data_IF_548351627707
#
_entry.id   IF_548351627707
#
_cell.length_a   1.000
_cell.length_b   1.000
_cell.length_c   1.000
_cell.angle_alpha   90.00
_cell.angle_beta   90.00
_cell.angle_gamma   90.00
#
_symmetry.space_group_name_H-M   'P 1'
#
loop_
_entity.id
_entity.type
_entity.pdbx_description
1 polymer ?
#
# COMPACT_ATOMS: atom_id res chain seq x y z
N UNK A 1 7.53 -9.80 23.00
CA UNK A 1 7.63 -9.74 23.00
C UNK A 1 8.28 -9.69 22.52
N UNK A 2 8.75 -10.10 22.72
CA UNK A 2 9.76 -9.84 22.09
C UNK A 2 9.28 -10.07 21.36
N UNK A 3 9.98 -9.67 21.15
CA UNK A 3 9.51 -9.57 20.29
C UNK A 3 9.59 -8.84 18.90
N UNK A 4 9.67 -9.00 17.71
CA UNK A 4 9.26 -7.92 17.02
C UNK A 4 8.34 -7.18 17.40
N UNK A 5 8.65 -5.85 17.86
CA UNK A 5 7.77 -4.80 17.83
C UNK A 5 7.31 -3.97 16.84
N UNK A 6 6.19 -4.24 16.10
CA UNK A 6 6.24 -3.50 14.92
C UNK A 6 4.86 -2.65 15.14
N UNK A 7 5.31 -0.93 14.33
CA UNK A 7 4.25 -0.20 14.59
C UNK A 7 3.80 0.49 13.59
N UNK A 8 3.76 1.70 13.92
CA UNK A 8 3.08 2.47 12.78
C UNK A 8 4.68 3.17 12.57
N UNK A 9 5.74 3.60 13.46
CA UNK A 9 7.08 4.09 13.39
C UNK A 9 8.03 3.17 12.43
N UNK A 10 7.38 1.93 12.59
CA UNK A 10 8.34 0.73 11.96
C UNK A 10 7.89 0.58 10.46
N UNK A 11 6.83 0.67 10.23
CA UNK A 11 6.34 0.82 8.94
C UNK A 11 6.70 1.45 8.34
N UNK A 12 6.92 2.91 8.75
CA UNK A 12 7.12 4.38 8.01
C UNK A 12 8.61 4.04 7.32
N UNK A 13 9.42 3.68 8.78
CA UNK A 13 11.09 2.93 8.89
C UNK A 13 11.18 2.16 7.38
N UNK A 14 10.37 1.03 7.38
CA UNK A 14 10.96 0.43 6.58
C UNK A 14 10.45 0.79 4.94
N UNK A 15 9.41 1.51 4.70
CA UNK A 15 9.14 1.94 3.34
C UNK A 15 9.54 2.62 3.01
N UNK A 16 10.14 3.55 3.83
CA UNK A 16 11.52 5.03 3.43
C UNK A 16 12.61 4.36 3.14
N UNK A 17 12.98 3.09 3.85
CA UNK A 17 14.32 2.39 3.73
C UNK A 17 14.43 1.48 2.43
N UNK A 18 12.86 1.22 2.10
CA UNK A 18 12.20 0.28 0.86
C UNK A 18 12.59 0.96 -0.50
N UNK A 19 11.91 2.55 -0.04
CA UNK A 19 11.71 3.46 -1.22
C UNK A 19 13.08 3.74 -1.47
N UNK A 20 14.46 4.34 -0.41
CA UNK A 20 15.45 4.94 -0.94
C UNK A 20 16.39 3.67 -1.76
N UNK A 21 16.05 1.97 -1.61
CA UNK A 21 16.85 0.95 -2.04
C UNK A 21 16.30 1.33 -3.64
N UNK A 22 15.20 1.45 -3.98
CA UNK A 22 14.79 0.99 -5.20
C UNK A 22 15.13 2.57 -6.09
N UNK A 23 15.67 3.82 -5.40
CA UNK A 23 16.03 4.64 -5.81
C UNK A 23 17.43 4.34 -6.33
N UNK A 24 18.36 3.62 -5.41
CA UNK A 24 19.47 3.17 -5.43
C UNK A 24 19.46 2.34 -6.90
N UNK A 25 19.02 1.46 -6.81
CA UNK A 25 18.72 0.74 -7.72
C UNK A 25 18.25 1.59 -9.22
N UNK A 26 17.61 2.13 -9.60
CA UNK A 26 17.48 3.47 -10.49
C UNK A 26 18.40 3.87 -11.18
N UNK A 27 19.09 5.11 -10.02
CA UNK A 27 20.65 5.76 -10.04
C UNK A 27 21.37 4.59 -10.95
N UNK A 28 21.43 3.68 -10.53
CA UNK A 28 22.55 2.55 -11.17
C UNK A 28 22.37 2.08 -12.44
N UNK A 29 20.59 1.71 -13.03
CA UNK A 29 20.48 1.05 -14.26
C UNK A 29 20.03 2.27 -15.24
N UNK A 30 19.72 3.26 -14.10
CA UNK A 30 18.86 4.30 -15.17
C UNK A 30 17.36 3.91 -15.82
N UNK A 31 17.00 2.92 -14.74
CA UNK A 31 15.40 2.97 -15.49
C UNK A 31 14.57 3.90 -15.90
N UNK A 32 14.01 3.79 -16.85
CA UNK A 32 12.77 5.12 -16.67
C UNK A 32 11.95 5.24 -16.28
N UNK A 33 11.21 3.57 -16.40
CA UNK A 33 9.69 3.84 -15.57
C UNK A 33 10.03 2.65 -14.07
N UNK A 34 8.40 3.08 -13.56
CA UNK A 34 8.63 2.21 -12.22
C UNK A 34 7.11 1.62 -12.15
N UNK A 35 7.44 0.29 -12.19
CA UNK A 35 5.53 -0.42 -12.34
C UNK A 35 5.50 -1.40 -10.97
N UNK A 36 4.67 -0.82 -10.24
CA UNK A 36 4.57 -1.00 -8.68
C UNK A 36 3.30 -2.21 -8.70
N UNK A 37 3.23 -3.10 -8.53
CA UNK A 37 1.73 -4.27 -8.27
C UNK A 37 1.44 -4.24 -6.82
N UNK A 38 0.56 -3.74 -6.15
CA UNK A 38 0.08 -3.66 -4.95
C UNK A 38 -1.06 -4.89 -4.61
N UNK A 39 -0.60 -5.33 -3.66
CA UNK A 39 -1.96 -6.40 -2.59
C UNK A 39 -1.81 -6.75 -1.75
N UNK A 40 -2.88 -7.01 -1.30
CA UNK A 40 -2.61 -7.68 0.23
C UNK A 40 -1.95 -6.27 1.30
N UNK A 41 -2.42 -5.32 0.95
CA UNK A 41 -1.40 -4.11 1.92
C UNK A 41 -2.25 -3.87 3.09
N UNK A 42 -3.64 -4.50 3.33
CA UNK A 42 -4.43 -4.11 4.65
C UNK A 42 -4.66 -5.38 5.13
N UNK A 43 -4.81 -5.61 6.66
CA UNK A 43 -5.51 -7.26 7.14
C UNK A 43 -6.45 -6.75 7.41
N UNK A 44 -7.69 -7.34 6.71
CA UNK A 44 -8.87 -6.94 7.33
C UNK A 44 -9.49 -8.00 8.18
N UNK A 45 -10.65 -7.62 8.42
CA UNK A 45 -11.84 -8.90 9.41
C UNK A 45 -11.53 -10.12 9.09
N UNK A 46 -11.43 -10.78 8.23
CA UNK A 46 -11.65 -12.19 7.82
C UNK A 46 -10.94 -13.07 9.25
N UNK A 47 -10.12 -13.00 9.19
CA UNK A 47 -9.60 -13.62 10.37
C UNK A 47 -9.39 -12.89 12.19
N UNK A 48 -9.68 -13.26 12.78
CA UNK A 48 -10.00 -12.54 14.49
C UNK A 48 -8.30 -12.68 15.02
N UNK A 49 -7.58 -13.36 14.37
CA UNK A 49 -6.37 -13.51 14.66
C UNK A 49 -5.32 -12.78 14.47
N UNK A 50 -5.48 -12.05 13.52
CA UNK A 50 -4.83 -11.25 12.86
C UNK A 50 -5.49 -9.77 13.82
N UNK A 51 -6.60 -9.50 13.67
CA UNK A 51 -7.46 -8.41 14.33
C UNK A 51 -6.90 -8.19 15.38
N UNK A 52 -6.67 -9.41 16.54
CA UNK A 52 -6.53 -9.29 18.08
C UNK A 52 -4.65 -8.80 18.04
N UNK A 53 -3.81 -9.25 16.57
CA UNK A 53 -2.91 -9.18 16.98
C UNK A 53 -2.03 -8.05 16.52
N UNK A 54 -3.02 -7.28 15.24
CA UNK A 54 -2.53 -5.86 15.04
C UNK A 54 -2.89 -4.46 15.68
N UNK A 55 -1.87 -4.22 16.12
CA UNK A 55 -1.73 -2.65 17.10
C UNK A 55 -3.14 -1.27 16.40
N UNK A 56 -3.33 -1.97 15.11
CA UNK A 56 -4.08 -0.68 14.27
C UNK A 56 -5.22 -1.81 14.11
N UNK A 57 -6.32 -1.00 14.09
CA UNK A 57 -7.66 -1.14 13.34
C UNK A 57 -8.03 -1.13 12.23
N UNK A 58 -8.65 -1.75 11.96
CA UNK A 58 -9.28 -1.89 9.78
C UNK A 58 -8.82 0.00 9.38
N UNK A 59 -9.77 0.49 10.02
CA UNK A 59 -9.47 2.41 9.32
C UNK A 59 -8.49 2.63 9.76
N UNK A 60 -7.63 2.63 10.67
CA UNK A 60 -6.54 2.92 10.92
C UNK A 60 -5.41 2.31 10.21
N UNK A 61 -5.64 0.94 9.65
CA UNK A 61 -4.55 0.83 9.33
C UNK A 61 -4.70 1.36 7.57
N UNK A 62 -5.94 1.39 6.96
CA UNK A 62 -6.19 2.04 5.64
C UNK A 62 -5.82 3.22 5.49
N UNK A 63 -5.85 3.94 6.57
CA UNK A 63 -5.17 5.56 6.33
C UNK A 63 -3.92 5.33 6.47
N UNK A 64 -3.11 4.70 7.47
CA UNK A 64 -1.46 4.57 7.70
C UNK A 64 -1.02 3.91 5.78
N UNK A 65 -1.56 2.56 5.74
CA UNK A 65 -0.75 2.32 4.49
C UNK A 65 -1.09 3.01 3.27
N UNK A 66 -2.26 3.39 3.02
CA UNK A 66 -2.57 4.56 2.14
C UNK A 66 -1.76 5.77 1.90
N UNK A 67 -1.63 6.42 3.06
CA UNK A 67 -0.64 7.34 3.46
C UNK A 67 0.77 7.13 3.21
N UNK A 68 1.63 6.41 3.73
CA UNK A 68 2.55 5.90 3.52
C UNK A 68 3.34 5.39 1.73
N UNK A 69 1.96 4.70 1.34
CA UNK A 69 1.99 4.10 0.09
C UNK A 69 2.24 5.51 -0.73
N UNK A 70 1.18 6.03 -0.72
CA UNK A 70 1.18 7.97 -1.93
C UNK A 70 2.62 8.19 -1.48
N UNK A 71 2.81 8.59 -0.19
CA UNK A 71 4.11 9.66 0.09
C UNK A 71 5.37 8.46 -1.18
N UNK A 72 5.27 6.87 -0.62
CA UNK A 72 6.29 6.42 -1.52
C UNK A 72 6.29 6.71 -2.97
N UNK A 73 5.21 6.60 -3.47
CA UNK A 73 4.78 6.84 -4.98
C UNK A 73 5.10 7.93 -5.31
N UNK A 74 4.60 8.99 -4.63
CA UNK A 74 5.55 10.99 -4.80
C UNK A 74 6.83 10.57 -4.90
N UNK A 75 7.69 9.99 -3.61
CA UNK A 75 9.49 10.10 -3.88
C UNK A 75 9.43 9.37 -5.07
N UNK A 76 9.24 8.37 -5.61
CA UNK A 76 9.51 7.57 -6.53
C UNK A 76 9.31 8.46 -7.86
N UNK A 77 7.81 9.25 -7.93
CA UNK A 77 7.83 10.18 -9.13
C UNK A 77 9.00 11.07 -9.39
N UNK A 78 9.70 12.13 -8.59
CA UNK A 78 10.99 12.52 -8.79
C UNK A 78 12.02 11.82 -9.48
N UNK A 79 12.34 10.31 -9.58
CA UNK A 79 13.18 9.36 -10.28
C UNK A 79 13.04 8.78 -11.13
N UNK A 80 11.80 8.74 -11.52
CA UNK A 80 11.18 8.13 -13.19
C UNK A 80 10.55 9.11 -13.50
N UNK A 81 10.71 8.73 -15.17
CA UNK A 81 9.95 9.15 -15.83
C UNK A 81 8.68 8.94 -15.81
N UNK A 82 8.07 8.07 -15.70
CA UNK A 82 6.40 6.94 -15.42
C UNK A 82 6.86 6.23 -14.20
N UNK A 83 5.67 6.38 -13.14
CA UNK A 83 5.33 5.55 -12.24
C UNK A 83 3.88 4.87 -12.49
N UNK A 84 3.75 3.53 -12.75
CA UNK A 84 2.38 2.90 -12.97
C UNK A 84 2.47 1.99 -11.80
N UNK A 85 0.90 2.04 -11.60
CA UNK A 85 0.26 1.69 -9.93
C UNK A 85 -0.96 0.58 -10.00
N UNK A 86 -0.34 -0.28 -9.99
CA UNK A 86 -1.56 -1.87 -10.48
C UNK A 86 -1.97 -1.98 -8.65
N UNK A 87 -3.68 -1.96 -8.88
CA UNK A 87 -3.72 -2.85 -7.37
C UNK A 87 -4.77 -4.09 -7.63
N UNK A 88 -4.46 -4.83 -6.91
CA UNK A 88 -5.50 -6.15 -6.99
C UNK A 88 -5.86 -6.26 -5.69
N UNK A 89 -6.91 -6.70 -5.82
CA UNK A 89 -8.10 -7.00 -4.40
C UNK A 89 -7.40 -8.09 -3.63
N UNK A 90 -7.04 -7.95 -2.45
CA UNK A 90 -6.31 -8.90 -1.75
C UNK A 90 -7.51 -10.02 -0.57
N UNK A 91 -7.19 -10.97 -0.62
CA UNK A 91 -7.89 -11.55 0.62
C UNK A 91 -8.55 -11.04 2.29
N UNK A 92 -7.76 -10.71 2.44
CA UNK A 92 -7.56 -9.99 3.87
C UNK A 92 -8.35 -8.92 3.79
N UNK A 93 -8.14 -8.14 2.64
CA UNK A 93 -8.64 -6.61 2.95
C UNK A 93 -10.42 -6.87 2.68
N UNK A 94 -10.93 -7.66 2.50
CA UNK A 94 -12.63 -7.82 2.87
C UNK A 94 -13.20 -7.63 3.64
N UNK A 95 -14.66 -7.14 4.00
CA UNK A 95 -15.31 -6.68 5.37
C UNK A 95 -15.90 -7.53 5.73
N UNK A 96 -16.19 -9.44 5.53
CA UNK A 96 -16.84 -9.98 5.58
C UNK A 96 -15.82 -11.11 5.84
N UNK A 97 -16.24 -12.12 7.12
CA UNK A 97 -14.90 -13.25 7.40
C UNK A 97 -15.01 -13.90 6.66
N UNK A 98 -16.11 -14.56 5.89
CA UNK A 98 -16.16 -15.96 4.57
C UNK A 98 -16.03 -15.01 3.56
N UNK A 99 -15.36 -16.01 2.81
CA UNK A 99 -14.99 -15.13 1.03
C UNK A 99 -16.77 -15.36 0.47
N UNK A 100 -17.39 -16.57 0.62
CA UNK A 100 -18.34 -16.26 0.14
C UNK A 100 -19.24 -15.76 0.32
N UNK A 101 -19.54 -15.08 1.77
CA UNK A 101 -20.62 -13.37 1.92
C UNK A 101 -20.33 -12.57 1.82
N UNK A 102 -18.88 -12.99 1.07
CA UNK A 102 -18.40 -10.77 0.63
C UNK A 102 -18.77 -10.66 -1.03
N UNK A 103 -19.35 -9.73 -1.07
CA UNK A 103 -20.37 -9.22 -2.10
C UNK A 103 -19.42 -8.56 -3.28
N UNK A 104 -19.24 -8.63 -4.52
CA UNK A 104 -18.17 -7.98 -5.23
C UNK A 104 -18.00 -6.14 -4.91
N UNK A 105 -16.89 -6.12 -4.32
CA UNK A 105 -16.94 -4.65 -4.43
C UNK A 105 -16.90 -4.50 -3.02
N UNK A 106 -17.00 -5.09 -1.65
CA UNK A 106 -16.58 -5.34 -0.26
C UNK A 106 -15.65 -5.83 0.02
N UNK A 107 -14.50 -5.06 -0.67
CA UNK A 107 -12.75 -5.42 -0.53
C UNK A 107 -12.33 -3.77 -0.08
N UNK A 108 -12.05 -3.90 0.96
CA UNK A 108 -10.81 -2.66 1.20
C UNK A 108 -9.93 -2.16 0.26
N UNK A 109 -8.82 -3.05 0.02
CA UNK A 109 -8.23 -2.45 -1.35
C UNK A 109 -8.69 -2.04 -2.14
N UNK A 110 -9.88 -2.30 -2.78
CA UNK A 110 -10.40 -1.30 -3.59
C UNK A 110 -10.62 0.29 -3.57
N UNK A 111 -10.51 1.15 -2.09
CA UNK A 111 -10.55 2.30 -1.78
C UNK A 111 -9.15 2.81 -2.07
N UNK A 112 -8.12 1.71 -1.93
CA UNK A 112 -6.60 2.06 -2.48
C UNK A 112 -6.99 3.02 -3.50
N UNK A 113 -7.02 2.19 -4.98
CA UNK A 113 -6.42 3.40 -6.05
C UNK A 113 -7.60 4.53 -5.84
N UNK A 114 -8.86 4.43 -5.49
CA UNK A 114 -9.48 5.70 -5.58
C UNK A 114 -9.16 6.89 -4.41
N UNK A 115 -8.23 6.84 -3.43
CA UNK A 115 -7.35 7.28 -2.56
C UNK A 115 -6.28 7.85 -3.37
N UNK A 116 -5.38 6.82 -4.26
CA UNK A 116 -4.00 7.02 -4.62
C UNK A 116 -4.55 8.23 -5.75
N UNK A 117 -5.74 7.53 -6.33
CA UNK A 117 -6.26 9.05 -7.50
C UNK A 117 -6.24 10.37 -6.96
N UNK A 118 -7.15 10.32 -6.46
CA UNK A 118 -7.03 11.66 -5.58
C UNK A 118 -6.20 12.40 -4.77
N UNK A 119 -5.05 11.40 -4.47
CA UNK A 119 -3.91 12.24 -3.39
C UNK A 119 -3.14 12.58 -4.67
N UNK A 120 -3.05 12.12 -5.70
CA UNK A 120 -1.73 12.03 -6.53
C UNK A 120 -2.26 12.93 -7.46
N UNK A 121 -3.14 13.87 -8.01
CA UNK A 121 -3.92 14.12 -8.90
C UNK A 121 -3.00 15.05 -9.86
N UNK A 122 -2.26 15.39 -8.75
CA UNK A 122 -1.29 16.32 -9.24
C UNK A 122 0.37 16.24 -10.20
N UNK A 123 0.15 14.89 -10.00
CA UNK A 123 1.57 14.24 -10.45
C UNK A 123 1.64 13.67 -11.68
N UNK A 124 1.53 14.26 -12.80
CA UNK A 124 1.51 13.42 -14.36
C UNK A 124 1.81 12.80 -14.85
N UNK A 125 3.35 12.20 -14.11
CA UNK A 125 3.63 10.83 -14.47
C UNK A 125 3.27 9.95 -13.59
N UNK A 126 2.27 10.22 -12.62
CA UNK A 126 1.63 9.19 -12.29
C UNK A 126 0.56 8.16 -12.44
N UNK A 127 0.47 7.30 -12.81
CA UNK A 127 -0.56 6.88 -13.33
C UNK A 127 -0.98 5.44 -12.23
N UNK A 128 -2.72 5.13 -12.01
CA UNK A 128 -2.90 4.63 -11.35
C UNK A 128 -4.05 3.89 -11.65
N UNK A 129 -3.78 2.17 -11.60
CA UNK A 129 -5.24 1.70 -11.78
C UNK A 129 -5.63 0.55 -11.36
#
# INVERSE_FOLDING_TARGET
>A
NFKNHFDENELKKRIENYTLKIIQIQKLHQAENCYIVASELISGLIHNNLRLQNNLDLMEQFKTVSLLFATMIQDLSQYFNNVYVYTVEGNHSRVVAKKEDSLQGENMDILLPFYLQAKLQNYQNVHIQ
#
